data_IF_790178444876
#
_entry.id   IF_790178444876
#
_cell.length_a   1.000
_cell.length_b   1.000
_cell.length_c   1.000
_cell.angle_alpha   90.00
_cell.angle_beta   90.00
_cell.angle_gamma   90.00
#
_symmetry.space_group_name_H-M   'P 1'
#
loop_
_entity.id
_entity.type
_entity.pdbx_description
1 polymer ?
#
# COMPACT_ATOMS: atom_id res chain seq x y z
N UNK A 1 5.12 -9.91 -12.02
CA UNK A 1 4.36 -9.14 -13.24
C UNK A 1 3.81 -8.11 -13.21
N UNK A 2 2.62 -8.07 -11.77
CA UNK A 2 1.98 -6.75 -12.05
C UNK A 2 2.79 -5.61 -11.76
N UNK A 3 3.47 -5.61 -10.85
CA UNK A 3 4.51 -4.44 -10.69
C UNK A 3 4.77 -3.77 -12.66
N UNK A 4 5.32 -4.75 -13.01
CA UNK A 4 6.06 -4.59 -14.30
C UNK A 4 4.67 -3.71 -15.61
N UNK A 5 3.50 -4.70 -15.41
CA UNK A 5 2.81 -4.50 -16.23
C UNK A 5 1.91 -3.17 -16.14
N UNK A 6 1.71 -2.80 -14.62
CA UNK A 6 1.17 -1.59 -14.52
C UNK A 6 1.68 -0.25 -14.85
N UNK A 7 3.60 -0.31 -14.79
CA UNK A 7 4.36 0.87 -15.45
C UNK A 7 4.18 1.14 -17.08
N UNK A 8 3.74 -0.20 -17.19
CA UNK A 8 3.44 -0.35 -19.05
C UNK A 8 2.23 0.69 -19.21
N UNK A 9 1.44 0.85 -18.12
CA UNK A 9 -0.05 1.27 -18.52
C UNK A 9 0.07 2.32 -17.95
N UNK A 10 0.94 2.95 -17.42
CA UNK A 10 1.37 4.10 -16.83
C UNK A 10 2.12 5.06 -17.90
N UNK A 11 2.60 4.47 -19.00
CA UNK A 11 2.63 5.11 -19.95
C UNK A 11 2.20 5.30 -20.98
N UNK A 12 1.12 4.78 -21.02
CA UNK A 12 -0.10 4.87 -22.09
C UNK A 12 -0.39 6.79 -22.38
N UNK A 13 -0.42 7.12 -21.71
CA UNK A 13 -1.05 8.64 -21.96
C UNK A 13 0.10 9.37 -22.74
N UNK A 14 1.96 9.21 -22.54
CA UNK A 14 2.83 9.64 -22.83
C UNK A 14 2.42 9.28 -24.37
N UNK A 15 2.60 7.60 -24.50
CA UNK A 15 2.40 6.91 -26.02
C UNK A 15 1.07 7.36 -26.94
N UNK A 16 -0.30 7.66 -26.15
CA UNK A 16 -1.04 8.41 -26.71
C UNK A 16 -0.71 10.28 -27.18
N UNK A 17 0.16 11.07 -26.48
CA UNK A 17 0.77 12.27 -26.82
C UNK A 17 1.67 12.23 -27.70
N UNK A 18 2.48 11.34 -28.10
CA UNK A 18 3.42 11.28 -29.42
C UNK A 18 1.91 10.95 -30.30
N UNK A 19 1.51 9.95 -30.09
CA UNK A 19 0.81 9.54 -31.54
C UNK A 19 -0.65 10.73 -32.18
N UNK A 20 -0.25 12.12 -30.94
CA UNK A 20 -1.45 12.56 -31.36
C UNK A 20 -1.22 14.37 -32.04
N UNK A 21 0.32 14.02 -31.55
CA UNK A 21 1.53 14.87 -32.37
C UNK A 21 1.46 15.28 -33.46
N UNK A 22 1.57 16.67 -33.61
CA UNK A 22 1.42 17.22 -35.04
C UNK A 22 0.30 17.20 -36.01
N UNK A 23 -1.03 17.14 -35.34
CA UNK A 23 -2.28 16.84 -36.07
C UNK A 23 -2.85 17.71 -35.90
N UNK A 24 -3.32 18.63 -37.34
CA UNK A 24 -4.32 19.56 -37.23
C UNK A 24 -5.82 19.48 -36.99
N UNK A 25 -6.25 20.18 -36.89
CA UNK A 25 -7.44 20.26 -36.66
C UNK A 25 -8.60 19.60 -37.38
N UNK A 26 -9.32 18.86 -36.87
CA UNK A 26 -10.32 17.43 -37.45
C UNK A 26 -10.27 16.02 -37.52
N UNK A 27 -10.82 15.05 -38.41
CA UNK A 27 -10.81 13.71 -38.72
C UNK A 27 -9.35 13.20 -39.12
N UNK A 28 -8.49 12.78 -38.15
CA UNK A 28 -7.23 12.22 -38.91
C UNK A 28 -7.40 10.76 -39.32
N UNK A 29 -6.95 9.95 -40.10
CA UNK A 29 -6.95 8.61 -40.01
C UNK A 29 -6.05 8.25 -38.98
N UNK A 30 -4.85 8.39 -38.92
CA UNK A 30 -3.99 8.00 -38.16
C UNK A 30 -4.55 7.95 -36.47
N UNK A 31 -6.30 8.46 -35.85
CA UNK A 31 -6.69 8.58 -34.82
C UNK A 31 -6.90 6.69 -34.68
N UNK A 32 -7.43 6.39 -35.77
CA UNK A 32 -7.71 4.46 -35.60
C UNK A 32 -6.33 3.88 -34.28
N UNK A 33 -5.17 4.16 -34.73
CA UNK A 33 -4.18 3.62 -33.78
C UNK A 33 -4.28 3.80 -32.39
N UNK A 34 -5.20 4.62 -32.11
CA UNK A 34 -5.42 5.06 -30.45
C UNK A 34 -6.47 3.87 -30.02
N UNK A 35 -6.97 2.95 -30.70
CA UNK A 35 -7.70 1.65 -30.13
C UNK A 35 -7.02 0.40 -30.51
N UNK A 36 -5.39 0.51 -31.05
CA UNK A 36 -4.33 -1.20 -30.58
C UNK A 36 -3.64 -0.25 -29.88
N UNK A 37 -3.57 0.86 -29.04
CA UNK A 37 -3.33 1.61 -27.72
C UNK A 37 -4.05 0.98 -26.48
N UNK A 38 -5.39 1.55 -26.72
CA UNK A 38 -6.39 1.54 -25.32
C UNK A 38 -7.16 -0.10 -25.20
N UNK A 39 -7.14 -0.28 -26.61
CA UNK A 39 -8.32 -1.86 -26.17
C UNK A 39 -7.41 -3.06 -25.84
N UNK A 40 -6.24 -3.20 -26.12
CA UNK A 40 -5.18 -4.02 -25.46
C UNK A 40 -4.79 -4.04 -23.45
N UNK A 41 -5.35 -2.11 -23.58
CA UNK A 41 -4.60 -1.90 -22.32
C UNK A 41 -5.40 -2.14 -21.05
N UNK A 42 -7.48 -2.04 -21.25
CA UNK A 42 -7.91 -2.21 -20.70
C UNK A 42 -8.13 -3.96 -20.08
N UNK A 43 -7.73 -4.78 -21.45
CA UNK A 43 -7.59 -6.20 -21.28
C UNK A 43 -6.40 -6.49 -19.77
N UNK A 44 -5.20 -5.63 -20.71
CA UNK A 44 -3.90 -5.68 -19.13
C UNK A 44 -4.49 -5.10 -17.61
N UNK A 45 -5.50 -3.83 -17.72
CA UNK A 45 -5.98 -3.54 -16.23
C UNK A 45 -6.60 -4.54 -15.52
N UNK A 46 -7.47 -4.95 -16.46
CA UNK A 46 -8.57 -6.28 -16.13
C UNK A 46 -7.65 -7.61 -15.55
N UNK A 47 -6.77 -8.07 -16.36
CA UNK A 47 -5.76 -9.21 -15.92
C UNK A 47 -4.69 -8.47 -15.06
N UNK A 48 -4.63 -7.57 -14.80
CA UNK A 48 -3.94 -7.37 -13.28
C UNK A 48 -4.79 -7.01 -11.77
N UNK A 49 -5.74 -6.33 -12.38
CA UNK A 49 -7.06 -6.68 -10.68
C UNK A 49 -7.54 -7.98 -10.69
N UNK A 50 -7.91 -8.86 -11.90
CA UNK A 50 -7.87 -10.48 -11.56
C UNK A 50 -6.50 -11.22 -10.26
N UNK A 51 -5.95 -10.78 -10.91
CA UNK A 51 -4.43 -11.72 -10.75
C UNK A 51 -4.13 -10.88 -8.67
N UNK A 52 -4.22 -9.28 -9.03
CA UNK A 52 -4.08 -8.73 -7.34
C UNK A 52 -5.59 -9.60 -6.44
N UNK A 53 -6.63 -9.47 -6.96
CA UNK A 53 -7.71 -9.73 -6.43
C UNK A 53 -7.44 -11.44 -5.67
N UNK A 54 -7.15 -12.24 -6.72
CA UNK A 54 -6.79 -13.68 -6.63
C UNK A 54 -5.48 -13.81 -5.33
N UNK A 55 -4.53 -12.84 -5.74
CA UNK A 55 -2.93 -12.52 -4.98
C UNK A 55 -3.77 -12.49 -3.10
N UNK A 56 -4.54 -11.38 -2.94
CA UNK A 56 -5.01 -10.63 -1.95
C UNK A 56 -5.45 -11.76 -1.19
N UNK A 57 -6.50 -12.50 -1.21
CA UNK A 57 -7.18 -13.80 -1.10
C UNK A 57 -6.81 -14.93 -0.21
N UNK A 58 -5.35 -15.53 -1.20
CA UNK A 58 -4.80 -16.23 -0.75
C UNK A 58 -3.18 -15.37 0.07
N UNK A 59 -2.98 -14.11 0.45
CA UNK A 59 -2.45 -14.15 1.17
C UNK A 59 -2.61 -14.36 2.82
N UNK A 60 -1.93 -14.85 3.60
CA UNK A 60 -1.44 -15.69 4.90
C UNK A 60 -0.67 -14.62 5.31
N UNK A 61 -1.34 -14.10 6.84
CA UNK A 61 0.17 -13.30 8.01
C UNK A 61 0.54 -14.53 8.72
N UNK A 62 1.59 -14.26 8.77
CA UNK A 62 2.42 -15.24 9.54
C UNK A 62 2.03 -14.33 11.14
N UNK A 63 1.19 -14.73 11.70
CA UNK A 63 0.53 -14.14 13.38
C UNK A 63 1.64 -14.47 14.44
N UNK A 64 2.95 -15.67 14.51
CA UNK A 64 3.70 -15.67 14.93
C UNK A 64 5.04 -15.27 15.01
N UNK A 65 5.11 -15.18 13.77
CA UNK A 65 6.39 -14.60 13.04
C UNK A 65 7.38 -13.72 14.10
N UNK A 66 7.21 -12.60 15.58
CA UNK A 66 8.18 -12.33 16.44
C UNK A 66 8.06 -13.65 17.46
N UNK A 67 7.42 -14.86 17.38
CA UNK A 67 8.01 -15.89 18.49
C UNK A 67 9.64 -16.28 17.75
N UNK A 68 10.02 -16.09 16.92
CA UNK A 68 11.46 -16.32 16.20
C UNK A 68 12.48 -14.95 17.28
N UNK A 69 13.46 -15.74 17.47
CA UNK A 69 14.09 -14.17 18.53
C UNK A 69 15.19 -13.72 17.16
N UNK A 70 15.06 -14.18 15.85
CA UNK A 70 16.13 -13.25 14.81
C UNK A 70 15.34 -12.04 14.57
N UNK A 71 13.63 -11.96 15.01
CA UNK A 71 13.25 -10.50 14.97
C UNK A 71 13.43 -9.56 16.02
N UNK A 72 14.02 -10.24 17.39
CA UNK A 72 13.97 -9.43 18.54
C UNK A 72 14.96 -7.81 18.40
N UNK A 73 15.83 -7.90 17.54
CA UNK A 73 16.32 -6.34 17.56
C UNK A 73 14.96 -5.23 16.96
N UNK A 74 14.18 -5.64 16.43
CA UNK A 74 13.05 -4.78 16.16
C UNK A 74 12.27 -3.75 17.14
N UNK A 75 12.61 -4.21 18.38
CA UNK A 75 11.84 -4.29 19.64
C UNK A 75 13.02 -2.68 20.55
N UNK A 76 14.47 -2.98 19.72
CA UNK A 76 15.38 -2.00 20.53
C UNK A 76 14.84 -0.72 20.38
N UNK A 77 13.92 0.16 19.51
CA UNK A 77 13.17 1.22 19.21
C UNK A 77 12.81 1.42 20.61
N UNK A 78 12.10 0.49 21.35
CA UNK A 78 11.15 0.54 22.33
C UNK A 78 12.34 0.53 24.00
N UNK A 79 13.19 0.09 23.71
CA UNK A 79 14.21 -0.43 24.79
C UNK A 79 14.49 1.37 24.94
N UNK A 80 14.86 1.61 23.91
CA UNK A 80 15.48 3.45 23.85
C UNK A 80 14.52 4.38 24.58
N UNK A 81 13.29 4.47 24.00
CA UNK A 81 11.87 4.72 24.30
C UNK A 81 11.76 4.65 25.91
N UNK A 82 12.09 3.50 26.40
CA UNK A 82 11.66 3.01 27.37
C UNK A 82 12.36 3.90 28.66
N UNK A 83 13.92 4.02 27.81
CA UNK A 83 15.10 4.61 28.66
C UNK A 83 14.64 6.48 28.67
N UNK A 84 14.69 6.46 27.56
CA UNK A 84 14.21 8.52 27.59
C UNK A 84 12.94 8.94 28.38
N UNK A 85 12.18 8.04 28.74
CA UNK A 85 10.93 8.12 29.52
C UNK A 85 11.45 8.01 30.75
N UNK A 86 12.46 7.09 31.48
CA UNK A 86 12.81 7.18 32.40
C UNK A 86 13.54 8.67 33.16
N UNK A 87 14.19 9.07 31.73
CA UNK A 87 14.94 10.74 32.03
C UNK A 87 16.50 10.64 31.28
N UNK A 88 16.57 8.99 30.82
CA UNK A 88 17.98 9.12 29.61
C UNK A 88 17.52 10.01 28.49
N UNK A 89 18.69 10.66 28.37
CA UNK A 89 18.76 11.73 27.10
C UNK A 89 19.19 10.51 26.21
N UNK A 90 18.20 10.91 24.70
CA UNK A 90 18.11 9.93 23.39
C UNK A 90 19.14 9.38 23.54
N UNK A 91 20.22 10.07 23.23
CA UNK A 91 21.86 9.58 22.96
C UNK A 91 22.45 8.76 23.84
N UNK A 92 21.87 8.92 25.01
CA UNK A 92 22.56 8.08 26.11
C UNK A 92 21.61 6.48 25.93
N UNK A 93 20.85 6.81 25.78
CA UNK A 93 19.24 5.15 25.59
C UNK A 93 19.97 4.61 24.37
N UNK A 94 20.59 5.49 23.47
CA UNK A 94 20.43 4.43 22.49
C UNK A 94 21.78 4.08 22.24
N UNK A 95 22.80 4.40 23.10
CA UNK A 95 24.39 4.13 23.31
C UNK A 95 24.32 2.85 24.65
N UNK A 96 23.51 3.27 24.78
CA UNK A 96 23.11 1.99 25.86
C UNK A 96 22.38 0.75 25.50
N UNK A 97 21.55 0.84 24.60
CA UNK A 97 20.66 -0.31 23.97
C UNK A 97 21.64 -1.04 22.96
N UNK A 98 22.40 0.45 22.29
CA UNK A 98 23.49 -0.35 21.55
C UNK A 98 24.58 -1.60 21.97
N UNK A 99 25.06 -1.26 23.47
CA UNK A 99 25.97 -2.00 23.98
C UNK A 99 24.94 -3.36 24.46
N UNK A 100 24.26 -3.38 24.94
CA UNK A 100 22.66 -4.20 25.62
C UNK A 100 22.93 -5.26 24.37
N UNK A 101 22.64 -5.34 22.89
CA UNK A 101 22.70 -5.49 22.02
C UNK A 101 24.22 -6.77 21.39
N UNK A 102 25.17 -5.32 21.45
CA UNK A 102 26.42 -5.99 21.26
C UNK A 102 26.93 -6.90 22.63
N UNK A 103 26.30 -6.90 23.29
CA UNK A 103 26.98 -7.72 24.45
C UNK A 103 25.98 -8.91 25.08
N UNK A 104 24.92 -9.09 24.04
CA UNK A 104 24.57 -10.03 24.05
C UNK A 104 23.03 -10.46 25.46
N UNK A 105 23.61 -9.06 26.32
CA UNK A 105 22.22 -8.76 27.29
C UNK A 105 20.57 -8.22 27.35
N UNK A 106 20.43 -7.48 26.08
CA UNK A 106 19.30 -7.11 25.39
C UNK A 106 18.14 -8.39 25.52
N UNK A 107 17.25 -8.30 26.50
CA UNK A 107 16.05 -9.26 26.57
C UNK A 107 14.74 -8.18 26.37
N UNK A 108 14.13 -8.59 24.69
CA UNK A 108 12.76 -7.74 24.59
C UNK A 108 11.27 -8.49 24.74
N UNK A 109 11.71 -9.13 26.21
CA UNK A 109 10.98 -10.09 27.25
C UNK A 109 9.54 -9.50 27.59
N UNK A 110 9.81 -8.31 27.63
CA UNK A 110 8.22 -7.65 27.95
C UNK A 110 7.14 -6.68 26.60
N UNK A 111 8.28 -6.49 25.60
CA UNK A 111 7.64 -5.89 24.29
C UNK A 111 7.47 -6.96 22.85
N UNK A 112 7.19 -7.98 23.30
CA UNK A 112 7.28 -9.22 22.30
C UNK A 112 6.07 -9.17 21.74
N UNK A 113 5.07 -8.87 22.67
CA UNK A 113 3.38 -8.65 21.96
C UNK A 113 2.95 -7.09 21.77
N UNK A 114 2.53 -7.14 20.90
CA UNK A 114 1.95 -5.76 20.26
C UNK A 114 0.91 -4.94 21.36
N UNK A 115 0.38 -6.41 22.28
CA UNK A 115 -0.66 -6.02 23.43
C UNK A 115 0.40 -4.77 24.69
N UNK A 116 1.65 -4.96 24.84
CA UNK A 116 2.63 -4.59 25.59
C UNK A 116 2.94 -3.39 24.95
N UNK A 117 2.66 -2.90 23.92
CA UNK A 117 2.93 -1.49 23.49
C UNK A 117 1.70 -0.54 23.24
N UNK A 118 2.04 0.34 24.40
CA UNK A 118 1.37 1.60 24.62
C UNK A 118 1.48 2.94 24.01
N UNK A 119 1.50 2.62 22.57
CA UNK A 119 1.36 3.56 21.69
C UNK A 119 0.04 4.42 21.42
N UNK A 120 -0.03 5.06 21.08
CA UNK A 120 -1.54 6.33 21.16
C UNK A 120 -1.09 7.34 20.06
N UNK A 121 -0.25 7.81 19.51
CA UNK A 121 0.02 8.07 18.15
C UNK A 121 -0.90 7.44 17.00
N UNK A 122 -1.50 8.41 15.91
CA UNK A 122 -2.41 8.04 14.54
C UNK A 122 -1.15 7.20 13.95
N UNK A 123 -1.28 6.01 13.29
CA UNK A 123 -0.69 5.22 12.43
C UNK A 123 0.20 4.25 13.32
N UNK A 124 0.15 4.55 14.84
CA UNK A 124 1.21 3.36 15.34
C UNK A 124 0.43 2.04 15.73
N UNK A 125 0.86 0.87 16.26
CA UNK A 125 0.90 0.00 16.45
C UNK A 125 -1.12 -0.44 17.50
N UNK A 126 -0.73 0.66 18.27
CA UNK A 126 -2.06 0.81 19.01
C UNK A 126 -3.06 1.72 18.61
N UNK A 127 -2.67 2.25 17.37
CA UNK A 127 -3.66 3.04 17.15
C UNK A 127 -3.88 3.30 15.37
N UNK A 128 -4.07 2.15 14.76
CA UNK A 128 -3.94 2.14 13.41
C UNK A 128 -4.69 3.19 12.41
N UNK A 129 -5.92 3.71 12.62
CA UNK A 129 -6.93 4.93 12.22
C UNK A 129 -7.79 3.99 11.13
N UNK A 130 -7.71 2.61 11.40
CA UNK A 130 -8.41 1.52 10.87
C UNK A 130 -9.95 2.38 10.61
N UNK A 131 -10.44 2.59 11.48
CA UNK A 131 -11.95 3.49 10.83
C UNK A 131 -11.75 4.65 10.69
N UNK A 132 -10.59 5.35 10.36
CA UNK A 132 -10.56 6.74 9.14
C UNK A 132 -10.71 6.08 8.00
N UNK A 133 -9.94 5.14 7.86
CA UNK A 133 -9.40 4.02 6.48
C UNK A 133 -10.55 3.83 6.19
N UNK A 134 -11.67 3.09 6.99
CA UNK A 134 -12.78 2.75 6.13
C UNK A 134 -13.45 3.61 5.92
N UNK A 135 -14.03 4.32 7.02
CA UNK A 135 -14.45 6.05 6.26
C UNK A 135 -14.31 6.86 5.10
N UNK A 136 -13.30 6.81 4.98
CA UNK A 136 -12.26 7.06 3.25
C UNK A 136 -12.73 6.29 2.29
N UNK A 137 -12.58 4.65 2.54
CA UNK A 137 -12.89 4.09 1.27
C UNK A 137 -14.40 4.30 1.20
N UNK A 138 -15.15 4.06 2.51
CA UNK A 138 -17.01 4.42 2.26
C UNK A 138 -17.01 5.26 1.44
N UNK A 139 -16.90 6.73 2.07
CA UNK A 139 -17.03 8.22 1.07
C UNK A 139 -16.50 7.95 -0.68
N UNK A 140 -15.07 7.33 -0.96
CA UNK A 140 -15.02 7.47 -2.42
C UNK A 140 -15.64 6.05 -3.11
N UNK A 141 -15.88 5.19 -2.23
CA UNK A 141 -16.93 4.25 -3.14
C UNK A 141 -18.25 4.51 -3.45
N UNK A 142 -18.84 5.42 -2.36
CA UNK A 142 -19.89 6.10 -2.43
C UNK A 142 -20.37 7.32 -3.58
N UNK A 143 -18.82 7.68 -3.82
CA UNK A 143 -19.12 9.17 -5.13
C UNK A 143 -18.81 8.36 -6.54
N UNK A 144 -18.72 6.69 -6.61
CA UNK A 144 -18.96 5.75 -8.05
C UNK A 144 -21.07 5.70 -8.16
N UNK A 145 -21.23 6.41 -9.14
CA UNK A 145 -22.66 6.15 -9.97
C UNK A 145 -22.54 5.01 -10.24
N UNK A 146 -22.58 4.23 -9.63
CA UNK A 146 -23.34 3.05 -9.80
C UNK A 146 -24.39 2.45 -10.66
N UNK A 147 -25.20 3.27 -9.98
CA UNK A 147 -26.70 2.65 -10.65
C UNK A 147 -27.00 4.04 -11.97
N UNK A 148 -26.06 4.86 -12.24
CA UNK A 148 -26.22 6.01 -13.40
C UNK A 148 -25.29 4.59 -14.69
N UNK A 149 -24.68 4.17 -14.10
CA UNK A 149 -23.83 2.93 -15.15
C UNK A 149 -24.87 2.15 -15.27
N UNK A 150 -25.23 1.25 -14.30
CA UNK A 150 -26.04 0.40 -14.72
C UNK A 150 -27.62 0.71 -15.66
N UNK A 151 -28.24 1.58 -15.16
CA UNK A 151 -29.04 2.27 -15.96
C UNK A 151 -29.15 2.45 -17.33
N UNK A 152 -27.48 3.01 -17.64
CA UNK A 152 -27.43 3.16 -18.99
C UNK A 152 -27.01 1.79 -19.65
N UNK A 153 -26.42 0.99 -19.05
CA UNK A 153 -26.00 -1.05 -19.64
C UNK A 153 -27.27 -0.97 -20.21
N UNK A 154 -28.42 -1.09 -18.65
CA UNK A 154 -30.00 -1.80 -19.26
C UNK A 154 -30.29 -0.97 -20.45
N UNK A 155 -30.31 0.32 -20.56
CA UNK A 155 -31.13 1.00 -21.47
C UNK A 155 -30.17 0.67 -22.80
N UNK A 156 -29.48 0.35 -23.02
CA UNK A 156 -28.17 0.11 -24.16
C UNK A 156 -28.58 -1.40 -24.74
N UNK A 157 -29.12 -2.52 -23.83
CA UNK A 157 -29.27 -3.67 -24.14
C UNK A 157 -30.72 -3.92 -24.41
N UNK A 158 -31.73 -2.86 -24.15
CA UNK A 158 -32.92 -2.97 -24.65
C UNK A 158 -33.13 -2.94 -25.90
#
# INVERSE_FOLDING_TARGET
>A
LLRARTNRLKALPNELALLLTNLPSGYHRDLQLTKEILMPAFEELLNCLDITHFTLENVRVNADIFRDNRYDAIFSVERVNELVLTGVPFREAYRQTAQEIAGGTYQPSEVRSVAGLHHTHEGSVGNLGNDHIRAEMERVVADFNFEKTERAVQALLA
#
